data_IF_353471223906
#
_entry.id   IF_353471223906
#
_cell.length_a   1.000
_cell.length_b   1.000
_cell.length_c   1.000
_cell.angle_alpha   90.00
_cell.angle_beta   90.00
_cell.angle_gamma   90.00
#
_symmetry.space_group_name_H-M   'P 1'
#
loop_
_entity.id
_entity.type
_entity.pdbx_description
1 polymer ?
#
# COMPACT_ATOMS: atom_id res chain seq x y z
N UNK A 1 23.47 -6.20 21.39
CA UNK A 1 22.01 -5.87 20.01
C UNK A 1 22.44 -5.26 18.94
N UNK A 2 22.70 -5.69 17.82
CA UNK A 2 23.96 -5.28 16.87
C UNK A 2 23.10 -3.92 16.12
N UNK A 3 23.97 -2.75 16.37
CA UNK A 3 23.57 -1.48 15.40
C UNK A 3 23.61 -1.95 14.00
N UNK A 4 22.24 -1.58 13.14
CA UNK A 4 22.23 -1.65 11.86
C UNK A 4 23.31 -0.50 11.28
N UNK A 5 24.37 -0.96 10.74
CA UNK A 5 25.27 0.08 9.83
C UNK A 5 24.00 0.19 8.81
N UNK A 6 23.83 1.76 8.44
CA UNK A 6 22.69 2.22 7.47
C UNK A 6 23.44 2.20 6.45
N UNK A 7 22.49 2.24 5.22
CA UNK A 7 23.24 2.27 3.61
C UNK A 7 23.18 3.51 3.59
N UNK A 8 24.83 4.02 3.48
CA UNK A 8 25.07 5.24 3.29
C UNK A 8 25.52 6.01 1.94
N UNK A 9 24.73 7.38 1.47
CA UNK A 9 25.06 7.64 0.23
C UNK A 9 26.56 8.00 -0.03
N UNK A 10 27.52 7.59 -1.02
CA UNK A 10 28.61 7.33 -1.90
C UNK A 10 29.37 8.53 -2.01
N UNK A 11 27.85 9.76 -2.31
CA UNK A 11 27.92 10.76 -2.98
C UNK A 11 28.48 12.08 -1.67
N UNK A 12 27.76 11.72 -0.38
CA UNK A 12 27.68 13.10 0.70
C UNK A 12 27.79 11.99 1.98
N UNK A 13 28.06 11.13 1.65
CA UNK A 13 28.14 10.90 3.38
C UNK A 13 26.76 10.35 4.40
N UNK A 14 25.85 10.25 3.72
CA UNK A 14 24.74 10.90 4.57
C UNK A 14 23.55 9.74 4.66
N UNK A 15 23.03 9.33 4.88
CA UNK A 15 22.06 7.94 5.54
C UNK A 15 21.28 7.87 4.12
N UNK A 16 21.58 7.15 3.26
CA UNK A 16 20.73 6.91 2.58
C UNK A 16 18.80 6.92 2.77
N UNK A 17 18.27 7.75 2.25
CA UNK A 17 16.05 7.58 2.76
C UNK A 17 16.05 5.97 2.51
N UNK A 18 15.31 5.69 3.02
CA UNK A 18 14.58 4.35 2.54
C UNK A 18 13.93 4.86 1.33
N UNK A 19 13.54 3.73 0.82
CA UNK A 19 13.24 3.71 -0.72
C UNK A 19 11.72 4.30 -0.71
N UNK A 20 10.81 4.98 -1.78
CA UNK A 20 9.88 5.49 -1.59
C UNK A 20 8.87 3.94 -1.41
N UNK A 21 8.11 3.99 -0.50
CA UNK A 21 6.97 2.90 -1.06
C UNK A 21 5.88 3.11 -0.97
N UNK A 22 5.42 4.29 -1.89
CA UNK A 22 3.75 4.91 -2.49
C UNK A 22 3.87 4.54 -3.99
N UNK A 23 2.94 3.98 -4.33
CA UNK A 23 2.66 3.88 -5.54
C UNK A 23 1.30 4.49 -5.89
N UNK A 24 1.12 5.09 -7.16
CA UNK A 24 -0.15 5.20 -7.17
C UNK A 24 -1.30 4.49 -7.93
N UNK A 25 -2.78 4.82 -7.49
CA UNK A 25 -3.84 3.62 -8.01
C UNK A 25 -4.96 4.61 -8.74
N UNK A 26 -5.59 4.26 -9.33
CA UNK A 26 -7.05 5.58 -9.18
C UNK A 26 -8.11 5.07 -9.10
N UNK A 27 -8.01 6.34 -8.18
CA UNK A 27 -9.31 6.15 -7.18
C UNK A 27 -10.52 6.96 -7.73
N UNK A 28 -11.74 6.69 -8.30
CA UNK A 28 -12.63 7.35 -8.77
C UNK A 28 -12.24 8.35 -10.14
N UNK A 29 -11.37 7.67 -10.90
CA UNK A 29 -10.57 8.55 -11.95
C UNK A 29 -9.42 9.09 -11.55
N UNK A 30 -8.96 9.56 -10.06
CA UNK A 30 -7.80 10.82 -9.39
C UNK A 30 -7.01 9.29 -9.46
N UNK A 31 -5.69 9.70 -9.44
CA UNK A 31 -4.51 9.64 -9.52
C UNK A 31 -4.23 9.71 -7.87
N UNK A 32 -4.64 8.56 -7.26
CA UNK A 32 -3.90 8.89 -5.55
C UNK A 32 -2.77 7.52 -5.36
N UNK A 33 -1.93 8.42 -4.15
CA UNK A 33 -0.75 7.52 -3.78
C UNK A 33 -1.21 6.76 -2.47
N UNK A 34 -0.38 5.35 -2.69
CA UNK A 34 -1.07 4.25 -1.41
C UNK A 34 0.33 4.52 -1.18
N UNK A 35 0.46 4.66 0.34
CA UNK A 35 1.53 4.12 1.05
C UNK A 35 1.71 2.86 1.49
N UNK A 36 2.88 2.08 1.30
CA UNK A 36 3.10 0.56 1.40
C UNK A 36 2.50 -0.45 0.47
N UNK A 37 1.74 -0.14 -0.68
CA UNK A 37 0.45 -1.03 -1.66
C UNK A 37 0.92 -1.89 -1.95
N UNK A 38 2.34 -2.44 -2.31
CA UNK A 38 2.67 -3.51 -2.59
C UNK A 38 2.52 -4.47 -1.48
N UNK A 39 3.14 -4.15 -0.18
CA UNK A 39 2.87 -4.81 0.89
C UNK A 39 2.16 -4.66 1.52
N UNK A 40 0.83 -4.77 1.16
CA UNK A 40 -0.83 -4.49 1.50
C UNK A 40 -1.15 -5.34 0.48
N UNK A 41 -0.76 -5.80 -0.33
CA UNK A 41 -1.78 -6.32 -1.71
C UNK A 41 -0.79 -7.79 -1.69
N UNK A 42 0.43 -8.14 -1.49
CA UNK A 42 1.07 -9.53 -1.00
C UNK A 42 0.65 -9.84 0.08
N UNK A 43 0.37 -8.94 0.62
CA UNK A 43 -0.27 -9.72 2.41
C UNK A 43 -1.70 -10.01 2.27
N UNK A 44 -2.49 -9.78 1.40
CA UNK A 44 -3.87 -10.14 1.29
C UNK A 44 -3.48 -11.00 0.26
N UNK A 45 -3.02 -11.08 -0.82
CA UNK A 45 -2.72 -12.60 -1.62
C UNK A 45 -1.84 -13.97 -1.16
N UNK A 46 -1.15 -13.38 0.40
CA UNK A 46 -0.76 -14.37 1.42
C UNK A 46 -2.06 -15.19 2.08
N UNK A 47 -3.15 -14.42 2.21
CA UNK A 47 -4.19 -14.85 3.01
C UNK A 47 -5.25 -16.37 2.37
N UNK A 48 -5.25 -16.07 0.71
CA UNK A 48 -5.92 -17.18 0.23
C UNK A 48 -7.29 -16.66 -0.02
N UNK A 49 -8.30 -15.29 0.24
CA UNK A 49 -9.40 -15.37 0.67
C UNK A 49 -10.14 -15.67 -0.34
N UNK A 50 -11.52 -16.37 -0.46
CA UNK A 50 -12.26 -16.32 -1.39
C UNK A 50 -13.10 -15.04 -1.66
N UNK A 51 -13.00 -14.66 -2.65
CA UNK A 51 -14.74 -13.90 -3.12
C UNK A 51 -13.89 -12.40 -3.14
N UNK A 52 -14.44 -11.73 -3.74
CA UNK A 52 -14.22 -9.99 -3.83
C UNK A 52 -14.73 -9.43 -2.55
N UNK A 53 -15.55 -9.68 -1.90
CA UNK A 53 -16.34 -9.15 -0.38
C UNK A 53 -15.12 -9.12 0.43
N UNK A 54 -14.53 -10.12 0.63
CA UNK A 54 -13.43 -10.52 1.79
C UNK A 54 -11.83 -9.74 1.02
N UNK A 55 -11.59 -9.93 0.00
CA UNK A 55 -10.67 -9.34 -0.20
C UNK A 55 -11.10 -7.80 -0.06
N UNK A 56 -11.62 -6.98 -0.47
CA UNK A 56 -12.16 -6.03 -0.54
C UNK A 56 -11.95 -5.24 0.71
N UNK A 57 -12.46 -5.88 1.87
CA UNK A 57 -12.43 -5.67 3.39
C UNK A 57 -11.59 -5.67 3.72
N UNK A 58 -10.52 -6.91 3.21
CA UNK A 58 -9.03 -6.97 4.02
C UNK A 58 -7.53 -5.75 3.20
N UNK A 59 -8.39 -5.76 2.26
CA UNK A 59 -7.46 -4.62 1.48
C UNK A 59 -7.96 -3.01 2.21
N UNK A 60 -8.75 -2.67 2.37
CA UNK A 60 -9.57 -1.78 2.84
C UNK A 60 -8.70 -1.62 4.32
N UNK A 61 -8.89 -2.41 5.30
CA UNK A 61 -8.54 -3.06 6.41
C UNK A 61 -6.98 -1.99 6.41
N UNK A 62 -6.43 -3.12 5.90
CA UNK A 62 -4.59 -2.83 6.01
C UNK A 62 -4.31 -1.53 5.34
N UNK A 63 -5.11 -1.02 3.84
CA UNK A 63 -5.10 0.68 3.49
C UNK A 63 -5.17 1.00 4.57
N UNK A 64 -5.88 1.24 5.23
CA UNK A 64 -6.69 2.53 6.35
C UNK A 64 -5.43 2.29 7.39
N UNK A 65 -4.40 1.31 7.62
CA UNK A 65 -3.26 1.17 8.85
C UNK A 65 -2.59 2.44 8.56
N UNK A 66 -2.68 2.46 6.90
CA UNK A 66 -0.98 3.41 6.68
C UNK A 66 -1.41 4.97 6.14
N UNK A 67 -2.90 4.90 5.63
CA UNK A 67 -3.38 6.06 4.75
C UNK A 67 -4.42 5.86 5.49
N UNK A 68 -4.99 7.39 4.85
CA UNK A 68 -6.25 8.11 5.30
C UNK A 68 -6.93 7.70 3.62
N UNK A 69 -8.29 7.56 4.84
CA UNK A 69 -9.43 6.58 3.73
C UNK A 69 -10.87 7.57 3.93
N UNK A 70 -11.15 8.86 3.15
CA UNK A 70 -12.56 9.71 3.59
C UNK A 70 -13.73 8.55 3.51
N UNK A 71 -14.64 8.29 4.87
CA UNK A 71 -15.56 7.76 4.60
C UNK A 71 -16.68 7.81 3.44
N UNK A 72 -16.71 8.86 2.90
CA UNK A 72 -17.65 9.19 1.78
C UNK A 72 -16.83 8.28 0.33
N UNK A 73 -15.53 7.72 0.43
CA UNK A 73 -15.13 7.29 -0.49
C UNK A 73 -14.74 5.53 -0.70
N UNK A 74 -15.09 5.24 0.70
CA UNK A 74 -14.72 4.32 1.45
C UNK A 74 -15.01 2.97 -0.10
N UNK A 75 -16.04 2.86 -0.67
CA UNK A 75 -16.32 2.20 -2.25
C UNK A 75 -15.44 2.27 -2.92
N UNK A 76 -14.98 3.34 -3.38
CA UNK A 76 -14.34 3.71 -4.57
C UNK A 76 -12.97 3.31 -4.33
N UNK A 77 -12.47 3.23 -3.18
CA UNK A 77 -11.26 2.68 -2.90
C UNK A 77 -11.42 1.40 -2.55
N UNK A 78 -12.11 0.68 -2.08
CA UNK A 78 -12.40 -0.88 -2.29
C UNK A 78 -12.51 -1.67 -3.59
N UNK A 79 -13.01 -0.82 -4.55
CA UNK A 79 -13.21 -1.16 -6.12
C UNK A 79 -11.62 -1.06 -6.57
N UNK A 80 -11.09 0.15 -6.44
CA UNK A 80 -9.52 0.78 -6.94
C UNK A 80 -8.50 -0.04 -6.34
N UNK A 81 -8.64 -0.65 -4.85
CA UNK A 81 -8.02 -1.57 -4.34
C UNK A 81 -7.85 -3.08 -5.19
N UNK A 82 -8.67 -3.23 -5.03
CA UNK A 82 -9.56 -4.83 -5.50
C UNK A 82 -9.50 -4.61 -7.07
N UNK A 83 -9.33 -4.02 -7.95
CA UNK A 83 -8.78 -3.76 -9.45
C UNK A 83 -7.24 -3.88 -9.48
N UNK A 84 -6.65 -3.12 -8.41
CA UNK A 84 -5.04 -3.48 -8.58
C UNK A 84 -4.88 -4.49 -8.07
N UNK A 85 -5.42 -5.34 -7.03
CA UNK A 85 -5.08 -6.63 -6.64
C UNK A 85 -4.83 -7.56 -7.72
N UNK A 86 -6.20 -7.67 -8.52
CA UNK A 86 -6.36 -8.97 -9.74
C UNK A 86 -5.34 -8.18 -10.45
N UNK A 87 -4.90 -7.51 -10.97
CA UNK A 87 -4.09 -7.07 -11.78
C UNK A 87 -2.34 -8.01 -11.77
#
# INVERSE_FOLDING_TARGET
MTEKEGDYCTICGGIKPEAIKIKAILVDGKATGINHLDMIIDGVRGLNLKGDVAIRAELLRRTAEFNYIPTKKREAYADALLQTYKG
#
